data_IF_966796413995
#
_entry.id   IF_966796413995
#
_cell.length_a   1.000
_cell.length_b   1.000
_cell.length_c   1.000
_cell.angle_alpha   90.00
_cell.angle_beta   90.00
_cell.angle_gamma   90.00
#
_symmetry.space_group_name_H-M   'P 1'
#
loop_
_entity.id
_entity.type
_entity.pdbx_description
1 polymer ?
#
# COMPACT_ATOMS: atom_id res chain seq x y z
N UNK A 1 6.19 10.07 2.41
CA UNK A 1 5.72 9.00 2.20
C UNK A 1 4.24 8.75 3.17
N UNK A 2 2.86 8.94 2.27
CA UNK A 2 1.58 8.60 3.21
C UNK A 2 0.87 7.34 3.36
N UNK A 3 0.14 7.73 4.54
CA UNK A 3 -0.45 6.84 5.02
C UNK A 3 -1.70 6.39 4.09
N UNK A 4 -2.14 5.74 3.81
CA UNK A 4 -3.56 5.08 3.15
C UNK A 4 -4.39 4.44 3.65
N UNK A 5 -3.97 3.93 4.44
CA UNK A 5 -5.05 2.68 5.55
C UNK A 5 -4.23 2.04 6.74
N UNK A 6 -5.01 1.69 7.79
CA UNK A 6 -4.46 1.12 8.93
C UNK A 6 -6.04 0.61 9.48
N UNK A 7 -5.75 -1.15 9.45
CA UNK A 7 -6.70 -1.82 9.37
C UNK A 7 -6.14 -3.01 9.98
N UNK A 8 -6.84 -3.81 11.04
CA UNK A 8 -6.39 -5.36 11.96
C UNK A 8 -4.95 -5.07 12.21
N UNK A 9 -4.37 -4.00 12.53
CA UNK A 9 -3.15 -3.56 12.86
C UNK A 9 -2.15 -3.63 11.50
N UNK A 10 -2.57 -3.69 10.17
CA UNK A 10 -1.44 -3.38 9.15
C UNK A 10 -1.80 -2.10 8.52
N UNK A 11 -0.65 -1.47 8.42
CA UNK A 11 -0.38 -0.02 7.85
C UNK A 11 0.19 -0.38 6.34
N UNK A 12 -0.50 0.69 5.43
CA UNK A 12 -0.39 0.68 4.22
C UNK A 12 0.14 2.02 4.15
N UNK A 13 1.38 2.28 3.21
CA UNK A 13 1.70 3.53 2.86
C UNK A 13 2.40 3.32 1.63
N UNK A 14 1.90 4.64 0.88
CA UNK A 14 2.24 4.91 -0.44
C UNK A 14 3.20 6.23 -0.74
N UNK A 15 4.34 5.74 -1.77
CA UNK A 15 5.16 7.00 -1.71
C UNK A 15 5.47 7.13 -3.45
N UNK A 16 5.55 8.04 -3.80
CA UNK A 16 5.80 8.83 -5.25
C UNK A 16 6.80 8.69 -6.07
N UNK A 17 7.13 8.15 -6.84
CA UNK A 17 8.29 7.36 -7.78
C UNK A 17 7.92 8.94 -8.74
N UNK A 18 8.77 9.82 -8.71
CA UNK A 18 8.79 10.82 -9.59
C UNK A 18 9.37 10.13 -11.37
N UNK A 19 10.80 9.37 -11.02
CA UNK A 19 10.68 8.32 -12.23
C UNK A 19 9.48 7.68 -12.86
N UNK A 20 9.19 7.28 -12.47
CA UNK A 20 8.00 5.63 -12.92
C UNK A 20 6.49 6.66 -13.25
N UNK A 21 6.39 8.26 -12.46
CA UNK A 21 5.19 8.31 -12.30
C UNK A 21 4.09 7.37 -11.73
N UNK A 22 4.58 6.74 -10.99
CA UNK A 22 3.41 5.74 -10.23
C UNK A 22 3.66 5.80 -8.34
N UNK A 23 2.64 5.75 -7.82
CA UNK A 23 2.98 5.33 -6.61
C UNK A 23 3.57 3.80 -6.09
N UNK A 24 4.27 3.60 -5.27
CA UNK A 24 5.08 2.39 -4.64
C UNK A 24 4.44 2.17 -3.11
N UNK A 25 3.64 1.17 -2.93
CA UNK A 25 2.90 0.70 -1.62
C UNK A 25 3.75 -0.04 -0.78
N UNK A 26 4.18 0.39 0.49
CA UNK A 26 4.46 -0.30 1.46
C UNK A 26 3.53 -0.40 2.40
N UNK A 27 3.48 -1.86 2.78
CA UNK A 27 2.64 -2.54 4.45
C UNK A 27 3.69 -3.37 5.05
N UNK A 28 3.30 -3.07 6.27
CA UNK A 28 3.80 -3.69 7.30
C UNK A 28 2.73 -4.62 7.87
N UNK A 29 3.20 -5.84 8.41
CA UNK A 29 2.16 -7.05 8.97
C UNK A 29 3.33 -7.92 9.86
N UNK A 30 2.91 -8.40 10.67
CA UNK A 30 3.54 -8.59 11.85
C UNK A 30 5.44 -8.32 11.58
N UNK A 31 5.16 -7.30 11.94
CA UNK A 31 6.91 -6.87 11.96
C UNK A 31 7.49 -7.04 10.61
N UNK A 32 7.16 -7.24 9.36
CA UNK A 32 7.34 -7.19 7.91
C UNK A 32 7.16 -6.32 7.36
N UNK A 33 8.04 -5.51 6.42
CA UNK A 33 7.52 -4.88 5.27
C UNK A 33 7.74 -5.36 3.84
N UNK A 34 6.39 -5.49 3.47
CA UNK A 34 6.13 -5.75 2.05
C UNK A 34 5.94 -4.63 1.25
N UNK A 35 6.85 -5.17 -0.10
CA UNK A 35 6.74 -3.87 -1.57
C UNK A 35 6.63 -4.26 -2.43
N UNK A 36 6.79 -3.67 -3.46
CA UNK A 36 6.76 -4.54 -5.04
C UNK A 36 4.96 -4.04 -5.72
N UNK A 37 4.33 -3.24 -4.93
CA UNK A 37 2.87 -3.11 -5.45
C UNK A 37 3.14 -1.80 -5.79
N UNK A 38 2.73 -1.67 -7.26
CA UNK A 38 3.03 0.00 -7.64
C UNK A 38 0.97 -0.03 -8.58
N UNK A 39 0.90 1.48 -8.12
CA UNK A 39 -0.48 2.05 -8.94
C UNK A 39 -0.24 3.39 -9.28
N UNK A 40 -1.32 3.69 -10.23
CA UNK A 40 -1.31 4.81 -11.14
C UNK A 40 -1.47 6.17 -9.68
N UNK A 41 -2.35 5.97 -8.94
CA UNK A 41 -3.53 6.89 -8.23
C UNK A 41 -3.38 6.72 -7.09
N UNK A 42 -3.69 7.88 -6.20
CA UNK A 42 -3.82 7.73 -4.91
C UNK A 42 -5.45 6.68 -4.52
N UNK A 43 -6.36 7.01 -5.27
CA UNK A 43 -7.39 6.14 -5.34
C UNK A 43 -7.25 4.94 -5.97
N UNK A 44 -6.37 4.72 -6.76
CA UNK A 44 -5.80 3.49 -7.05
C UNK A 44 -5.66 2.51 -5.85
N UNK A 45 -4.95 3.16 -5.25
CA UNK A 45 -4.11 2.75 -3.84
C UNK A 45 -4.83 2.44 -2.74
N UNK A 46 -5.94 3.47 -2.57
CA UNK A 46 -6.33 2.70 -1.48
C UNK A 46 -7.61 1.44 -2.21
N UNK A 47 -7.98 1.29 -3.22
CA UNK A 47 -8.75 -0.26 -3.93
C UNK A 47 -7.73 -1.21 -3.41
N UNK A 48 -6.05 -1.17 -3.94
CA UNK A 48 -5.52 -1.73 -4.03
C UNK A 48 -5.43 -2.04 -2.47
N UNK A 49 -5.05 -1.23 -1.21
CA UNK A 49 -5.08 -1.62 0.06
C UNK A 49 -6.14 -2.19 0.46
N UNK A 50 -7.18 -1.89 0.36
CA UNK A 50 -8.72 -2.72 0.95
C UNK A 50 -8.08 -4.38 0.03
N UNK A 51 -7.84 -4.47 -0.98
CA UNK A 51 -7.61 -5.70 -1.67
C UNK A 51 -6.56 -6.31 -0.95
N UNK A 52 -5.46 -6.08 -0.62
CA UNK A 52 -4.43 -6.50 -0.19
C UNK A 52 -4.93 -6.83 1.67
N UNK A 53 -5.54 -5.90 2.25
CA UNK A 53 -6.26 -6.52 3.55
C UNK A 53 -7.05 -7.65 3.46
N UNK A 54 -8.21 -7.35 2.74
CA UNK A 54 -9.30 -8.11 2.99
C UNK A 54 -8.74 -9.90 2.12
N UNK A 55 -8.26 -9.76 1.33
CA UNK A 55 -7.92 -10.82 0.23
C UNK A 55 -6.23 -11.42 0.76
N UNK A 56 -5.08 -10.60 0.72
CA UNK A 56 -4.22 -10.90 0.84
C UNK A 56 -3.69 -11.68 2.58
N UNK A 57 -3.96 -10.92 3.20
CA UNK A 57 -3.33 -10.32 4.48
C UNK A 57 -4.37 -11.20 5.42
N UNK A 58 -5.47 -11.30 5.00
CA UNK A 58 -6.76 -11.61 6.09
C UNK A 58 -6.50 -13.09 6.19
#
# INVERSE_FOLDING_TARGET
>A
MRLITKKNGIEIWAEFDQTAQVYELFFDNEGQTYTGWCVDSIKDAEAASKYIIEEQLS
#
